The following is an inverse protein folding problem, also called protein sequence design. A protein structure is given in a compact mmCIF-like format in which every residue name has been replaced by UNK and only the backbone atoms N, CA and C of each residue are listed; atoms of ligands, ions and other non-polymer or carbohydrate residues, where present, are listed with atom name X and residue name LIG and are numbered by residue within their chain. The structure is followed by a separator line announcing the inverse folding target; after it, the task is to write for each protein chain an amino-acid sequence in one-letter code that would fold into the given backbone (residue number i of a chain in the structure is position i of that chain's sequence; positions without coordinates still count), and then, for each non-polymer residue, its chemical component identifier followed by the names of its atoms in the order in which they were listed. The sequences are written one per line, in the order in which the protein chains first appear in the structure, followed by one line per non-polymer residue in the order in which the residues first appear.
data_IF_047287820875
#
_entry.id   IF_047287820875
#
_cell.length_a   1.000
_cell.length_b   1.000
_cell.length_c   1.000
_cell.angle_alpha   90.00
_cell.angle_beta   90.00
_cell.angle_gamma   90.00
#
_symmetry.space_group_name_H-M   'P 1'
#
loop_
_entity.id
_entity.type
_entity.pdbx_description
1 polymer ?
#
# COMPACT_ATOMS: atom_id res chain seq x y z
N UNK A 1 -16.62 10.05 -14.22
CA UNK A 1 -17.81 8.95 -14.50
C UNK A 1 -16.50 7.80 -14.37
N UNK A 2 -16.57 7.04 -13.54
CA UNK A 2 -15.82 5.43 -13.03
C UNK A 2 -15.86 5.21 -14.41
N UNK A 3 -14.27 4.14 -14.88
CA UNK A 3 -14.66 3.27 -15.96
C UNK A 3 -14.28 2.12 -15.39
N UNK A 4 -15.21 1.36 -15.54
CA UNK A 4 -15.41 -0.54 -15.50
C UNK A 4 -14.76 -0.24 -13.36
N UNK A 5 -15.35 0.33 -12.63
CA UNK A 5 -15.33 0.30 -11.20
C UNK A 5 -15.08 -0.89 -10.90
N UNK A 6 -14.10 -1.34 -9.40
CA UNK A 6 -13.94 -2.14 -8.95
C UNK A 6 -13.38 -2.20 -7.41
N UNK A 7 -14.63 -3.06 -6.97
CA UNK A 7 -14.47 -2.70 -5.19
C UNK A 7 -12.61 -3.55 -4.67
N UNK A 8 -12.51 -2.88 -3.91
CA UNK A 8 -10.71 -3.39 -3.32
C UNK A 8 -11.18 -2.95 -1.91
N UNK A 9 -10.39 -4.18 -0.86
CA UNK A 9 -10.28 -4.23 0.26
C UNK A 9 -8.79 -3.49 0.82
N UNK A 10 -8.27 -2.35 1.18
CA UNK A 10 -7.17 -2.19 1.60
C UNK A 10 -6.88 -2.04 3.03
N UNK A 11 -6.01 -3.17 3.72
CA UNK A 11 -5.57 -2.41 5.37
C UNK A 11 -4.87 -1.22 5.31
N UNK A 12 -5.29 -0.89 6.63
CA UNK A 12 -4.31 0.08 7.41
C UNK A 12 -2.74 -0.36 8.16
N UNK A 13 -2.25 0.32 8.46
CA UNK A 13 -1.37 0.16 9.82
C UNK A 13 -1.69 -0.85 10.61
N UNK A 14 -2.54 -0.54 11.04
CA UNK A 14 -3.13 -1.54 12.65
C UNK A 14 -3.59 -2.68 11.98
N UNK A 15 -3.68 -3.26 10.22
CA UNK A 15 -4.90 -4.33 9.91
C UNK A 15 -6.21 -4.31 9.49
N UNK A 16 -7.09 -3.06 9.77
CA UNK A 16 -8.16 -2.74 9.78
C UNK A 16 -8.25 -2.79 8.26
N UNK A 17 -9.33 -3.42 7.64
CA UNK A 17 -10.03 -3.10 6.45
C UNK A 17 -10.73 -1.82 5.81
N UNK A 18 -10.55 -1.10 5.12
CA UNK A 18 -11.55 -0.40 4.90
C UNK A 18 -11.88 -0.49 3.41
N UNK A 19 -13.01 -0.25 2.69
CA UNK A 19 -13.29 -0.55 1.39
C UNK A 19 -13.12 0.78 0.37
N UNK A 20 -12.70 0.72 -0.66
CA UNK A 20 -12.44 1.45 -1.68
C UNK A 20 -12.97 1.79 -2.79
N UNK A 21 -13.64 1.98 -3.68
CA UNK A 21 -14.11 1.50 -5.43
C UNK A 21 -12.80 2.54 -5.99
N UNK A 22 -11.96 1.59 -7.26
CA UNK A 22 -11.06 1.89 -7.69
C UNK A 22 -11.36 1.92 -9.12
N UNK A 23 -11.07 2.66 -10.08
CA UNK A 23 -11.48 2.86 -11.54
C UNK A 23 -10.26 2.50 -12.57
N UNK A 24 -10.47 2.06 -13.78
CA UNK A 24 -9.70 2.73 -14.88
C UNK A 24 -9.72 3.83 -14.84
N UNK A 25 -8.11 4.18 -15.34
CA UNK A 25 -7.89 5.67 -15.57
C UNK A 25 -7.91 5.71 -17.32
N UNK A 26 -8.72 7.37 -17.56
CA UNK A 26 -8.50 7.11 -19.19
C UNK A 26 -7.21 7.56 -19.89
N UNK A 27 -7.08 7.16 -20.87
CA UNK A 27 -5.48 6.84 -21.46
C UNK A 27 -4.75 7.66 -21.35
N UNK A 28 -5.02 9.11 -21.71
CA UNK A 28 -3.76 10.45 -21.52
C UNK A 28 -3.70 10.48 -20.11
N UNK A 29 -4.57 10.62 -19.11
CA UNK A 29 -4.22 10.22 -18.07
C UNK A 29 -3.46 9.71 -17.07
N UNK A 30 -3.80 7.88 -17.30
CA UNK A 30 -2.91 6.79 -17.27
C UNK A 30 -2.01 7.12 -17.72
N UNK A 31 -1.53 7.50 -19.21
CA UNK A 31 -0.26 7.40 -19.47
C UNK A 31 0.99 8.34 -18.70
N UNK A 32 0.29 9.38 -18.35
CA UNK A 32 0.84 11.00 -17.77
C UNK A 32 1.14 9.76 -16.09
N UNK A 33 0.51 9.30 -15.56
CA UNK A 33 0.88 9.08 -14.32
C UNK A 33 1.89 7.72 -14.87
N UNK A 34 1.58 7.19 -15.42
CA UNK A 34 2.48 5.96 -15.25
C UNK A 34 4.11 6.13 -16.05
N UNK A 35 4.31 7.01 -16.34
CA UNK A 35 5.22 7.72 -17.22
C UNK A 35 5.84 8.84 -15.97
N UNK A 36 5.15 8.99 -15.36
CA UNK A 36 5.87 10.00 -14.12
C UNK A 36 5.88 9.13 -12.56
N UNK A 37 4.85 8.60 -12.09
CA UNK A 37 5.02 7.36 -10.91
C UNK A 37 5.96 6.69 -10.28
N UNK A 38 6.03 5.87 -11.63
CA UNK A 38 7.24 5.13 -11.02
C UNK A 38 8.36 5.71 -10.79
N UNK A 39 9.06 6.39 -11.73
CA UNK A 39 10.40 7.63 -11.85
C UNK A 39 10.53 8.34 -10.85
N UNK A 40 9.40 9.21 -10.12
CA UNK A 40 9.80 9.99 -9.36
C UNK A 40 9.26 9.37 -7.73
N UNK A 41 9.10 8.15 -7.52
CA UNK A 41 9.36 7.26 -6.23
C UNK A 41 10.34 6.62 -6.30
N UNK A 42 11.52 6.67 -7.42
CA UNK A 42 12.64 5.80 -7.65
C UNK A 42 13.81 6.38 -6.58
N UNK A 43 14.41 5.42 -5.70
CA UNK A 43 15.61 6.39 -5.15
C UNK A 43 16.05 6.88 -5.65
N UNK A 44 16.54 8.30 -5.18
CA UNK A 44 17.95 8.88 -5.44
C UNK A 44 17.72 9.50 -6.89
N UNK A 45 16.77 9.31 -7.60
CA UNK A 45 16.40 10.12 -8.98
C UNK A 45 14.79 10.63 -8.75
N UNK A 46 14.41 9.94 -7.51
CA UNK A 46 12.65 10.98 -7.19
C UNK A 46 12.99 12.58 -7.15
N UNK A 47 11.22 12.57 -7.87
CA UNK A 47 11.01 14.36 -7.69
C UNK A 47 9.96 14.06 -6.99
N UNK A 48 9.60 14.56 -5.80
CA UNK A 48 8.30 14.17 -4.39
C UNK A 48 7.23 15.16 -4.98
N UNK A 49 7.56 16.28 -5.69
CA UNK A 49 6.66 16.96 -6.16
C UNK A 49 5.91 16.39 -6.77
N UNK A 50 6.96 15.91 -8.29
CA UNK A 50 6.05 15.30 -9.54
C UNK A 50 5.37 13.93 -8.90
N UNK A 51 5.91 12.84 -8.05
CA UNK A 51 5.00 12.16 -6.97
C UNK A 51 3.50 12.26 -6.67
N UNK A 52 3.87 13.44 -5.91
CA UNK A 52 2.59 14.13 -5.74
C UNK A 52 1.44 14.73 -6.51
N UNK A 53 2.02 15.01 -6.87
CA UNK A 53 1.29 15.54 -8.18
C UNK A 53 0.47 14.33 -9.02
N UNK A 54 1.11 13.30 -9.43
CA UNK A 54 0.74 11.81 -10.27
C UNK A 54 -0.40 11.13 -9.31
N UNK A 55 0.11 11.17 -7.39
CA UNK A 55 -0.15 10.54 -7.02
C UNK A 55 -2.21 11.34 -7.04
N UNK A 56 -2.19 12.63 -6.73
CA UNK A 56 -3.53 13.45 -6.36
C UNK A 56 -4.33 13.11 -7.76
N UNK A 57 -3.73 13.33 -8.88
CA UNK A 57 -4.61 12.52 -10.19
C UNK A 57 -4.68 11.09 -10.36
N UNK A 58 -4.31 10.52 -9.68
CA UNK A 58 -4.36 9.09 -9.42
C UNK A 58 -5.69 8.54 -8.56
N UNK A 59 -5.63 9.57 -7.57
CA UNK A 59 -6.54 9.53 -6.45
C UNK A 59 -8.25 10.35 -6.72
N UNK A 60 -7.79 11.00 -7.97
CA UNK A 60 -9.34 11.71 -8.34
C UNK A 60 -9.95 10.40 -9.16
N UNK A 61 -9.89 9.21 -9.30
CA UNK A 61 -10.49 8.02 -9.76
C UNK A 61 -11.16 6.96 -8.86
N UNK A 62 -10.55 7.42 -7.32
CA UNK A 62 -10.97 6.27 -6.46
C UNK A 62 -12.16 7.13 -5.55
N UNK A 63 -13.04 6.35 -4.94
CA UNK A 63 -13.69 6.31 -4.23
C UNK A 63 -13.29 5.42 -3.18
N UNK A 64 -13.19 6.40 -1.82
CA UNK A 64 -14.26 5.64 -0.32
C UNK A 64 -15.40 5.42 -0.12
N UNK A 65 -16.06 3.93 0.15
CA UNK A 65 -17.42 3.53 0.65
C UNK A 65 -17.11 3.71 2.16
N UNK A 66 -18.37 4.90 2.59
CA UNK A 66 -18.66 5.47 3.47
C UNK A 66 -19.53 3.92 4.50
N UNK A 67 -19.75 4.37 5.63
CA UNK A 67 -20.42 2.90 6.57
C UNK A 67 -21.92 2.87 6.11
N UNK A 68 -22.17 3.63 5.65
CA UNK A 68 -23.76 3.56 4.94
C UNK A 68 -23.55 3.18 3.17
N UNK A 69 -22.34 3.01 2.73
CA UNK A 69 -22.61 2.69 1.76
C UNK A 69 -22.11 3.63 0.58
N UNK A 70 -22.57 4.93 0.84
CA UNK A 70 -21.77 6.44 -0.06
C UNK A 70 -20.42 5.86 -0.44
N UNK A 71 -20.53 6.15 -1.93
CA UNK A 71 -19.11 6.44 -2.35
C UNK A 71 -18.75 8.14 -2.29
N UNK A 72 -17.65 8.35 -2.09
CA UNK A 72 -17.07 9.47 -1.87
C UNK A 72 -15.76 9.86 -2.79
N UNK A 73 -15.51 10.20 -3.67
CA UNK A 73 -14.74 10.57 -4.84
C UNK A 73 -13.59 11.60 -4.27
N UNK A 74 -12.25 10.55 -4.13
CA UNK A 74 -11.38 10.93 -3.42
C UNK A 74 -10.37 12.31 -4.27
N UNK A 75 -11.30 13.50 -4.69
CA UNK A 75 -10.80 14.43 -5.38
C UNK A 75 -10.07 14.93 -5.05
N UNK A 76 -9.11 15.35 -4.16
CA UNK A 76 -8.60 16.88 -3.49
C UNK A 76 -7.67 16.29 -2.16
N UNK A 77 -7.20 16.55 -1.71
CA UNK A 77 -5.97 16.26 -0.75
C UNK A 77 -6.51 16.15 0.39
N UNK A 78 -7.56 17.09 0.74
CA UNK A 78 -8.58 17.30 2.46
C UNK A 78 -9.79 15.95 1.84
N UNK A 79 -9.80 15.00 1.04
CA UNK A 79 -10.57 14.36 0.86
C UNK A 79 -9.83 12.56 1.45
N UNK A 80 -8.73 12.80 0.41
CA UNK A 80 -7.99 11.27 0.66
C UNK A 80 -7.22 11.86 1.82
N UNK A 81 -7.14 12.59 2.81
CA UNK A 81 -6.37 13.03 4.55
C UNK A 81 -7.74 12.39 5.48
N UNK A 82 -9.02 12.86 4.90
CA UNK A 82 -9.96 12.72 5.35
C UNK A 82 -10.54 11.04 5.24
N UNK A 83 -10.34 10.59 4.26
CA UNK A 83 -11.01 9.09 4.03
C UNK A 83 -10.01 8.30 4.19
N UNK A 84 -8.16 8.19 3.61
CA UNK A 84 -7.90 7.22 3.30
C UNK A 84 -6.99 6.89 5.13
N UNK A 85 -7.02 5.81 5.90
CA UNK A 85 -6.61 6.10 7.09
C UNK A 85 -4.99 6.75 7.32
N UNK A 86 -4.19 6.08 6.53
CA UNK A 86 -3.13 6.42 7.18
C UNK A 86 -1.91 6.46 5.93
N UNK A 87 -0.80 6.30 5.47
CA UNK A 87 0.51 6.52 4.24
C UNK A 87 0.19 5.21 4.13
N UNK A 88 0.34 4.32 5.00
CA UNK A 88 0.78 3.18 4.34
C UNK A 88 -0.67 2.19 3.22
N UNK A 89 -2.04 2.79 3.64
CA UNK A 89 -3.43 2.15 3.05
C UNK A 89 -2.86 3.12 1.88
N UNK A 90 -2.75 4.48 1.96
CA UNK A 90 -2.69 4.99 0.23
C UNK A 90 -1.83 4.33 -0.19
N UNK A 91 -0.74 4.14 -0.15
CA UNK A 91 0.31 3.72 -0.42
C UNK A 91 0.11 2.49 -1.50
N UNK A 92 -0.63 1.85 -0.19
CA UNK A 92 -1.58 -0.17 -1.19
C UNK A 92 -2.39 0.55 -1.84
N UNK A 93 -3.38 1.68 -2.23
CA UNK A 93 -4.33 1.76 -2.42
C UNK A 93 -4.09 2.28 -3.86
N UNK A 94 -2.90 2.71 -3.78
CA UNK A 94 -1.98 3.62 -5.39
C UNK A 94 -1.43 2.21 -5.92
N UNK A 95 -1.00 1.25 -5.42
CA UNK A 95 -0.56 -0.20 -5.99
C UNK A 95 -1.50 -1.26 -6.34
N UNK A 96 -2.79 -0.82 -5.95
CA UNK A 96 -3.92 -1.63 -6.23
C UNK A 96 -4.36 -0.96 -7.84
N UNK A 97 -4.55 0.54 -7.73
CA UNK A 97 -4.74 1.78 -9.01
C UNK A 97 -4.13 1.12 -9.97
N UNK A 98 -2.65 1.09 -9.42
CA UNK A 98 -1.21 0.54 -10.87
C UNK A 98 -1.33 -0.66 -11.51
N UNK A 99 -2.43 -1.63 -10.47
CA UNK A 99 -1.70 -2.71 -11.19
C UNK A 99 -2.98 -3.24 -11.53
N UNK A 100 -4.29 -2.78 -11.41
CA UNK A 100 -5.60 -2.46 -12.42
C UNK A 100 -5.64 -2.29 -13.31
N UNK A 101 -5.03 -0.89 -13.36
CA UNK A 101 -4.58 -0.04 -15.47
C UNK A 101 -3.50 -0.65 -15.78
N UNK A 102 -3.00 -1.42 -15.53
CA UNK A 102 -1.79 -1.84 -16.24
C UNK A 102 -1.25 -3.80 -16.04
N UNK A 103 -0.54 -4.17 -17.45
CA UNK A 103 -0.35 -5.32 -17.54
C UNK A 103 1.13 -5.85 -16.99
N UNK A 104 2.10 -4.36 -16.35
CA UNK A 104 3.23 -4.13 -16.37
C UNK A 104 3.71 -4.94 -14.53
N UNK A 105 2.21 -5.46 -14.03
CA UNK A 105 2.29 -5.86 -13.14
C UNK A 105 1.77 -7.62 -13.06
N UNK A 106 1.77 -8.23 -14.12
CA UNK A 106 1.40 -9.34 -14.00
C UNK A 106 1.12 -10.07 -15.45
N UNK A 107 1.44 -10.48 -16.39
CA UNK A 107 0.89 -11.85 -16.91
C UNK A 107 2.09 -12.23 -18.22
N UNK A 108 3.32 -11.72 -18.74
CA UNK A 108 4.46 -11.15 -19.38
C UNK A 108 5.78 -10.61 -18.85
N UNK A 109 6.65 -11.43 -18.27
CA UNK A 109 8.06 -11.69 -18.02
C UNK A 109 8.39 -10.98 -16.46
N UNK A 110 8.29 -11.89 -15.93
CA UNK A 110 9.63 -11.85 -14.93
C UNK A 110 10.00 -11.03 -14.18
N UNK A 111 10.17 -9.59 -13.90
CA UNK A 111 10.38 -8.68 -12.91
C UNK A 111 9.88 -7.71 -12.61
N UNK A 112 8.63 -7.83 -12.05
CA UNK A 112 7.31 -6.70 -11.39
C UNK A 112 8.09 -5.95 -10.89
N UNK A 113 7.41 -4.46 -10.85
CA UNK A 113 7.96 -3.16 -10.07
C UNK A 113 7.60 -3.37 -8.91
N UNK A 114 6.37 -4.11 -8.79
CA UNK A 114 5.46 -4.70 -7.05
C UNK A 114 6.92 -5.34 -6.15
N UNK A 115 7.24 -6.33 -6.60
CA UNK A 115 8.97 -7.27 -5.78
C UNK A 115 9.72 -5.55 -5.55
N UNK A 116 9.49 -5.11 -6.57
CA UNK A 116 11.07 -3.93 -6.64
C UNK A 116 10.26 -2.94 -5.40
N UNK A 117 9.12 -2.79 -5.16
CA UNK A 117 8.68 -1.40 -4.30
C UNK A 117 8.73 -2.20 -2.82
N UNK A 118 8.19 -3.47 -3.14
CA UNK A 118 7.95 -4.31 -1.73
C UNK A 118 8.99 -4.61 -1.11
N UNK A 119 10.38 -4.85 -1.90
CA UNK A 119 11.57 -5.19 -1.31
C UNK A 119 12.03 -3.67 -0.79
N UNK A 120 11.95 -3.24 -0.77
CA UNK A 120 12.55 -1.35 -0.89
C UNK A 120 11.91 -0.91 0.41
N UNK A 121 10.24 -1.00 0.76
CA UNK A 121 9.21 -0.71 2.05
C UNK A 121 9.82 -1.71 2.61
N UNK A 122 9.93 -3.52 3.32
CA UNK A 122 10.60 -3.73 3.95
C UNK A 122 12.36 -3.83 4.08
N UNK A 123 12.69 -2.94 2.97
CA UNK A 123 14.56 -2.49 3.56
C UNK A 123 14.57 -0.97 3.78
N UNK A 124 13.94 -0.65 4.46
CA UNK A 124 13.79 0.95 4.60
C UNK A 124 13.24 1.14 5.66
N UNK A 125 12.53 0.38 7.10
CA UNK A 125 12.25 0.24 8.27
C UNK A 125 13.77 0.79 8.94
N UNK A 126 13.99 1.75 9.80
CA UNK A 126 15.44 1.54 10.31
C UNK A 126 15.24 0.82 10.89
N UNK A 127 16.97 0.68 11.05
CA UNK A 127 17.29 -0.49 12.24
C UNK A 127 16.67 -0.59 13.64
N UNK A 128 16.49 0.63 13.86
CA UNK A 128 15.69 0.76 15.08
C UNK A 128 14.53 0.07 15.22
N UNK A 129 13.81 0.22 13.94
CA UNK A 129 12.43 -0.69 14.87
C UNK A 129 12.61 -1.82 14.11
N UNK A 130 13.24 -2.02 13.64
CA UNK A 130 14.29 -4.03 13.80
C UNK A 130 14.33 -4.57 14.91
N UNK A 131 14.98 -3.56 15.84
CA UNK A 131 15.92 -3.73 17.19
C UNK A 131 14.56 -3.78 18.53
N UNK A 132 13.25 -3.16 17.55
CA UNK A 132 12.27 -3.14 18.89
C UNK A 132 11.46 -4.19 18.36
N UNK A 133 11.25 -4.55 17.59
CA UNK A 133 10.38 -5.51 16.78
C UNK A 133 11.41 -7.10 17.32
N UNK A 134 12.57 -7.06 17.58
CA UNK A 134 13.26 -8.05 18.56
C UNK A 134 13.26 -8.05 19.55
N UNK A 135 12.90 -6.94 20.53
CA UNK A 135 12.63 -6.80 21.90
C UNK A 135 11.48 -6.92 22.30
N UNK A 136 10.45 -6.60 21.12
CA UNK A 136 8.99 -7.27 21.73
C UNK A 136 8.75 -9.01 21.32
N UNK A 137 9.43 -9.49 20.80
CA UNK A 137 9.67 -11.11 20.21
C UNK A 137 10.44 -11.62 21.55
N UNK A 138 11.41 -10.96 22.04
CA UNK A 138 11.83 -11.44 23.51
C UNK A 138 11.45 -11.63 24.75
N UNK A 139 10.52 -10.45 25.00
CA UNK A 139 9.67 -10.41 26.09
C UNK A 139 8.31 -11.06 25.90
N UNK A 140 8.09 -11.60 24.60
CA UNK A 140 7.07 -12.48 25.31
C UNK A 140 7.57 -13.30 24.64
N UNK A 141 8.52 -14.63 25.22
CA UNK A 141 9.01 -16.14 25.16
C UNK A 141 8.77 -15.88 27.11
N UNK A 142 7.46 -16.93 27.21
CA UNK A 142 7.58 -17.31 28.73
C UNK A 142 8.41 -18.08 29.01
N UNK A 143 8.95 -17.26 30.07
CA UNK A 143 9.97 -18.07 30.95
C UNK A 143 9.39 -19.31 31.88
N UNK A 144 9.12 -20.43 31.33
CA UNK A 144 9.00 -21.63 32.08
C UNK A 144 10.18 -22.51 32.78
N UNK A 145 9.76 -22.50 33.71
CA UNK A 145 11.39 -23.79 34.25
C UNK A 145 10.89 -24.80 33.84
N UNK A 146 12.09 -25.98 34.03
CA UNK A 146 12.03 -26.68 33.64
C UNK A 146 11.44 -27.91 35.19
N UNK A 147 10.68 -28.83 35.17
CA UNK A 147 10.03 -29.85 36.23
C UNK A 147 10.92 -30.83 35.21
N UNK A 148 12.01 -31.80 35.97
CA UNK A 148 12.47 -32.72 36.07
C UNK A 148 11.75 -33.77 36.79
N UNK A 149 11.41 -35.18 36.01
CA UNK A 149 10.95 -36.32 36.87
C UNK A 149 11.32 -37.13 35.40
N UNK A 150 12.45 -38.35 36.53
CA UNK A 150 11.33 -40.18 35.97
C UNK A 150 12.46 -40.44 34.50
N UNK A 151 13.34 -41.21 34.94
CA UNK A 151 14.07 -42.32 34.25
C UNK A 151 13.03 -43.62 33.76
N UNK A 152 12.69 -44.25 32.61
CA UNK A 152 12.60 -45.51 32.66
C UNK A 152 13.82 -46.53 32.45
N UNK A 153 13.26 -47.65 33.53
CA UNK A 153 13.82 -49.19 32.63
C UNK A 153 15.63 -49.30 32.71
#
# INVERSE_FOLDING_TARGET
MLIKPKEVQIKDVDGIEKAFVISRLPAVTGREILAKYPLSNAPKIGDYEVSKEAMLKMMAYVCAVADDGEEIPLKTQTLIDNHVPDGESLIRLELEMLKYNTSFFGTGGNSGFLPFLISRVGSSLPSVIKMLMASLQSSSAKDSPPSPNSKPQ
#
